data_IF_585422869943
#
_entry.id   IF_585422869943
#
_cell.length_a   1.000
_cell.length_b   1.000
_cell.length_c   1.000
_cell.angle_alpha   90.00
_cell.angle_beta   90.00
_cell.angle_gamma   90.00
#
_symmetry.space_group_name_H-M   'P 1'
#
loop_
_entity.id
_entity.type
_entity.pdbx_description
1 polymer ?
#
# COMPACT_ATOMS: atom_id res chain seq x y z
N UNK A 1 -6.32 -14.81 3.79
CA UNK A 1 -6.37 -13.97 4.90
C UNK A 1 -5.12 -14.11 5.12
N UNK A 2 -4.34 -12.91 5.62
CA UNK A 2 -3.00 -12.84 5.75
C UNK A 2 -2.65 -11.99 6.87
N UNK A 3 -2.35 -12.39 8.04
CA UNK A 3 -1.98 -11.46 9.10
C UNK A 3 -0.85 -11.21 9.47
N UNK A 4 -0.30 -9.84 9.75
CA UNK A 4 1.15 -9.59 10.54
C UNK A 4 0.84 -9.11 11.81
N UNK A 5 1.95 -9.45 12.70
CA UNK A 5 2.10 -9.39 14.09
C UNK A 5 2.75 -8.21 14.49
N UNK A 6 3.33 -7.53 14.91
CA UNK A 6 3.93 -6.04 15.56
C UNK A 6 5.21 -6.88 15.79
N UNK A 7 6.08 -8.04 16.01
CA UNK A 7 7.49 -8.69 15.93
C UNK A 7 7.63 -8.68 14.70
N UNK A 8 6.68 -8.88 13.53
CA UNK A 8 7.19 -9.16 12.38
C UNK A 8 7.34 -8.12 11.69
N UNK A 9 6.64 -6.79 11.93
CA UNK A 9 6.50 -5.59 11.23
C UNK A 9 7.99 -5.12 11.63
N UNK A 10 8.17 -5.63 13.01
CA UNK A 10 9.58 -4.82 14.21
C UNK A 10 10.68 -5.75 13.13
N UNK A 11 10.71 -6.95 12.26
CA UNK A 11 11.52 -7.59 11.69
C UNK A 11 11.62 -7.36 10.28
N UNK A 12 10.90 -6.48 9.27
CA UNK A 12 10.90 -6.65 8.29
C UNK A 12 11.09 -4.57 8.24
N UNK A 13 11.21 -3.86 9.44
CA UNK A 13 11.00 -2.38 9.15
C UNK A 13 11.07 -1.94 8.05
N UNK A 14 9.43 -1.88 7.50
CA UNK A 14 9.49 -1.09 6.24
C UNK A 14 9.38 0.90 6.20
N UNK A 15 10.02 1.28 5.16
CA UNK A 15 9.90 2.74 5.31
C UNK A 15 8.33 3.25 4.98
N UNK A 16 7.55 2.46 4.54
CA UNK A 16 6.28 2.73 4.21
C UNK A 16 5.57 1.54 4.57
N UNK A 17 4.58 1.41 5.01
CA UNK A 17 3.00 0.76 4.86
C UNK A 17 2.66 0.11 3.82
N UNK A 18 3.49 1.00 2.43
CA UNK A 18 3.02 -0.08 1.20
C UNK A 18 4.10 -1.11 1.06
N UNK A 19 5.01 -0.99 1.31
CA UNK A 19 6.17 -1.45 1.30
C UNK A 19 5.74 -3.42 1.75
N UNK A 20 5.24 -3.18 2.74
CA UNK A 20 4.62 -4.49 3.48
C UNK A 20 3.54 -5.09 2.65
N UNK A 21 3.09 -4.09 2.31
CA UNK A 21 1.24 -4.68 1.28
C UNK A 21 1.52 -5.04 -0.20
N UNK A 22 2.81 -4.49 -0.72
CA UNK A 22 3.42 -4.89 -1.98
C UNK A 22 4.12 -6.20 -1.38
N UNK A 23 4.36 -6.76 -0.59
CA UNK A 23 5.09 -8.09 -0.37
C UNK A 23 3.93 -9.34 -0.64
N UNK A 24 2.84 -8.77 -0.47
CA UNK A 24 0.97 -9.88 0.04
C UNK A 24 1.59 -10.57 -1.92
N UNK A 25 0.89 -11.29 -1.86
CA UNK A 25 0.84 -12.11 -3.46
C UNK A 25 -0.13 -11.54 -4.28
N UNK A 26 -1.43 -11.18 -3.63
CA UNK A 26 -1.94 -10.45 -4.38
C UNK A 26 -2.17 -8.96 -4.60
N UNK A 27 -0.85 -8.36 -4.16
CA UNK A 27 -0.54 -7.13 -4.93
C UNK A 27 -0.18 -7.27 -5.91
N UNK A 28 -1.55 -5.96 -6.93
CA UNK A 28 -1.12 -6.07 -8.19
C UNK A 28 -0.18 -4.53 -8.85
N UNK A 29 0.99 -4.91 -9.63
CA UNK A 29 1.78 -3.67 -9.85
C UNK A 29 2.63 -3.19 -8.77
N UNK A 30 3.18 -2.33 -9.57
CA UNK A 30 4.11 -1.78 -8.17
C UNK A 30 3.18 -0.51 -7.81
N UNK A 31 3.76 -0.02 -6.30
CA UNK A 31 3.33 1.19 -5.61
C UNK A 31 2.93 2.34 -6.67
N UNK A 32 2.39 3.01 -6.68
CA UNK A 32 2.17 4.12 -7.59
C UNK A 32 3.12 5.02 -7.21
N UNK A 33 3.57 5.39 -6.12
CA UNK A 33 4.62 6.39 -5.92
C UNK A 33 6.22 5.75 -6.42
N UNK A 34 6.37 4.74 -6.89
CA UNK A 34 7.88 4.04 -7.69
C UNK A 34 8.08 3.84 -9.46
N UNK A 35 6.38 3.58 -9.60
CA UNK A 35 6.05 3.47 -10.84
C UNK A 35 6.05 4.53 -12.11
N UNK A 36 6.14 5.82 -11.56
CA UNK A 36 5.86 7.01 -12.19
C UNK A 36 7.10 7.51 -12.77
N UNK A 37 7.03 7.05 -14.37
CA UNK A 37 8.01 7.01 -14.98
C UNK A 37 8.45 8.61 -15.74
N UNK A 38 7.08 9.48 -15.09
CA UNK A 38 7.35 10.69 -15.18
C UNK A 38 7.02 11.36 -13.86
N UNK A 39 8.15 12.58 -13.36
CA UNK A 39 8.64 13.25 -12.35
C UNK A 39 7.26 13.97 -11.74
N UNK A 40 6.54 13.96 -12.36
CA UNK A 40 4.75 14.49 -11.90
C UNK A 40 3.93 13.67 -10.95
N UNK A 41 4.77 12.56 -11.02
CA UNK A 41 4.32 11.56 -10.32
C UNK A 41 4.76 10.61 -9.48
N UNK A 42 5.76 11.14 -9.07
CA UNK A 42 6.83 10.41 -8.34
C UNK A 42 6.52 10.90 -6.83
N UNK A 43 5.80 10.71 -6.28
CA UNK A 43 5.17 11.58 -5.08
C UNK A 43 5.67 10.47 -3.41
N UNK A 44 6.80 10.55 -2.92
CA UNK A 44 7.23 9.74 -2.24
C UNK A 44 6.27 9.75 -0.98
N UNK A 45 4.90 10.94 -0.91
CA UNK A 45 4.25 11.46 0.28
C UNK A 45 2.62 10.32 0.29
N UNK A 46 2.24 10.02 -1.49
CA UNK A 46 0.85 8.94 -1.65
C UNK A 46 1.37 8.29 -2.34
N UNK A 47 1.65 6.94 -1.31
CA UNK A 47 1.48 5.80 -1.70
C UNK A 47 0.17 4.93 -2.52
N UNK A 48 -0.45 4.70 -3.53
CA UNK A 48 -1.25 3.57 -3.91
C UNK A 48 -1.24 2.21 -4.11
N UNK A 49 -1.87 1.64 -3.97
CA UNK A 49 -1.76 -0.28 -3.92
C UNK A 49 -3.06 -0.57 -4.63
N UNK A 50 -2.85 -1.78 -5.44
CA UNK A 50 -3.92 -2.28 -5.90
C UNK A 50 -3.90 -3.43 -5.62
N UNK A 51 -4.89 -4.33 -5.58
CA UNK A 51 -4.80 -6.02 -5.44
C UNK A 51 -5.69 -6.43 -6.49
N UNK A 52 -5.82 -7.84 -7.03
CA UNK A 52 -5.76 -8.57 -7.76
C UNK A 52 -6.03 -8.11 -9.36
N UNK A 53 -5.28 -7.09 -9.67
CA UNK A 53 -5.62 -6.04 -11.18
C UNK A 53 -6.35 -5.04 -11.01
N UNK A 54 -7.00 -4.86 -9.61
CA UNK A 54 -8.20 -4.20 -9.60
C UNK A 54 -7.52 -2.43 -9.26
N UNK A 55 -8.14 -1.47 -9.75
CA UNK A 55 -7.63 -0.70 -9.29
C UNK A 55 -8.00 0.18 -7.95
N UNK A 56 -6.86 0.95 -7.63
CA UNK A 56 -6.36 1.08 -5.96
C UNK A 56 -7.96 1.41 -5.29
N UNK A 57 -8.48 2.61 -5.78
CA UNK A 57 -9.60 3.37 -5.32
C UNK A 57 -10.72 1.89 -4.85
N UNK A 58 -10.68 0.78 -5.54
CA UNK A 58 -11.69 -0.57 -4.62
C UNK A 58 -10.62 -1.12 -3.48
N UNK A 59 -9.75 -0.68 -2.75
CA UNK A 59 -9.31 -1.07 -1.87
C UNK A 59 -9.54 -0.12 -0.61
N UNK A 60 -10.00 -1.09 0.67
CA UNK A 60 -11.17 -0.62 1.36
C UNK A 60 -9.80 -0.78 2.24
N UNK A 61 -9.49 0.46 3.00
CA UNK A 61 -8.75 0.51 4.36
C UNK A 61 -9.36 1.00 5.47
N UNK A 62 -9.30 -0.03 6.63
CA UNK A 62 -9.56 0.21 7.95
C UNK A 62 -8.28 0.54 9.07
N UNK A 63 -8.74 1.39 9.61
CA UNK A 63 -7.76 1.84 10.99
C UNK A 63 -8.80 1.58 12.41
N UNK A 64 -8.67 0.34 13.03
CA UNK A 64 -9.62 -0.02 14.19
C UNK A 64 -10.83 -0.19 13.61
N UNK A 65 -11.13 -0.70 12.93
CA UNK A 65 -12.62 -1.08 12.25
C UNK A 65 -12.93 0.50 11.35
N UNK A 66 -12.74 1.78 11.34
CA UNK A 66 -13.37 2.55 10.49
C UNK A 66 -12.12 2.64 9.61
N UNK A 67 -13.31 3.22 8.35
CA UNK A 67 -12.99 3.38 6.61
C UNK A 67 -12.28 5.05 6.90
N UNK A 68 -10.82 5.18 6.76
CA UNK A 68 -10.32 6.15 6.58
C UNK A 68 -10.99 7.00 5.33
N UNK A 69 -10.17 8.12 4.91
CA UNK A 69 -10.92 9.19 3.50
C UNK A 69 -10.20 9.15 3.06
N UNK A 70 -10.11 8.89 1.88
CA UNK A 70 -9.19 8.88 0.17
C UNK A 70 -8.55 10.21 0.53
N UNK A 71 -6.94 10.31 0.19
CA UNK A 71 -6.35 11.49 -0.06
C UNK A 71 -6.78 12.06 -1.26
N UNK A 72 -7.40 13.41 -1.14
CA UNK A 72 -7.85 14.25 -1.91
C UNK A 72 -7.26 14.74 -3.16
#
# INVERSE_FOLDING_TARGET
MTTVKAEQLEIYDPGQPSDLLAMLPMAAGLPGNEAALATQNARGDNANISFRGLASGNTLILLNGRRIAPHP
#
